data_IF_993362024545
#
_entry.id   IF_993362024545
#
_cell.length_a   1.000
_cell.length_b   1.000
_cell.length_c   1.000
_cell.angle_alpha   90.00
_cell.angle_beta   90.00
_cell.angle_gamma   90.00
#
_symmetry.space_group_name_H-M   'P 1'
#
loop_
_entity.id
_entity.type
_entity.pdbx_description
1 polymer ?
#
# COMPACT_ATOMS: atom_id res chain seq x y z
N UNK A 1 131.50 -26.61 33.23
CA UNK A 1 130.21 -27.11 32.54
C UNK A 1 129.39 -27.03 33.62
N UNK A 2 128.34 -26.53 32.98
CA UNK A 2 126.65 -26.47 33.41
C UNK A 2 126.19 -26.04 34.65
N UNK A 3 125.79 -24.55 34.40
CA UNK A 3 125.03 -23.17 35.39
C UNK A 3 124.27 -22.24 34.53
N UNK A 4 124.33 -22.44 33.35
CA UNK A 4 123.49 -21.47 32.41
C UNK A 4 121.87 -21.42 31.69
N UNK A 5 121.77 -23.04 31.97
CA UNK A 5 120.66 -23.46 31.18
C UNK A 5 119.20 -23.20 32.20
N UNK A 6 119.47 -23.71 33.45
CA UNK A 6 118.56 -23.68 34.26
C UNK A 6 118.00 -22.62 34.33
N UNK A 7 118.40 -21.31 34.74
CA UNK A 7 117.28 -20.25 34.93
C UNK A 7 116.50 -19.77 34.14
N UNK A 8 116.90 -19.59 32.97
CA UNK A 8 116.43 -19.43 31.18
C UNK A 8 114.97 -20.06 31.03
N UNK A 9 114.87 -21.79 31.37
CA UNK A 9 113.77 -22.06 31.19
C UNK A 9 113.12 -21.38 32.21
N UNK A 10 113.37 -21.52 33.54
CA UNK A 10 112.18 -20.97 34.73
C UNK A 10 111.44 -19.83 34.52
N UNK A 11 112.24 -18.74 34.18
CA UNK A 11 111.99 -17.68 33.85
C UNK A 11 110.88 -17.36 32.69
N UNK A 12 111.44 -18.12 31.23
CA UNK A 12 110.25 -18.42 30.44
C UNK A 12 108.81 -19.07 30.81
N UNK A 13 108.84 -20.26 31.58
CA UNK A 13 107.92 -20.80 31.97
C UNK A 13 107.21 -20.12 33.11
N UNK A 14 107.96 -19.32 33.98
CA UNK A 14 107.16 -18.28 34.63
C UNK A 14 106.67 -16.95 34.23
N UNK A 15 106.97 -16.48 32.96
CA UNK A 15 106.49 -15.34 32.17
C UNK A 15 105.39 -16.27 31.23
N UNK A 16 105.47 -16.84 30.32
CA UNK A 16 104.47 -17.75 30.20
C UNK A 16 102.87 -18.35 30.93
N UNK A 17 103.49 -18.76 32.01
CA UNK A 17 102.10 -18.72 33.22
C UNK A 17 101.31 -17.40 33.61
N UNK A 18 102.57 -16.29 33.53
CA UNK A 18 101.93 -15.13 34.39
C UNK A 18 101.17 -14.81 32.81
N UNK A 19 101.27 -14.88 31.52
CA UNK A 19 100.44 -14.19 30.83
C UNK A 19 99.65 -15.24 30.26
N UNK A 20 99.91 -16.31 30.21
CA UNK A 20 98.54 -16.97 30.54
C UNK A 20 97.38 -17.06 31.69
N UNK A 21 98.15 -16.06 32.46
CA UNK A 21 97.21 -15.73 34.02
C UNK A 21 96.51 -14.67 33.81
N UNK A 22 97.00 -14.06 33.25
CA UNK A 22 96.74 -12.38 32.85
C UNK A 22 95.95 -12.56 31.68
N UNK A 23 96.03 -13.22 30.83
CA UNK A 23 95.07 -13.68 29.33
C UNK A 23 93.88 -14.09 29.76
N UNK A 24 93.92 -15.05 30.79
CA UNK A 24 92.57 -15.84 30.97
C UNK A 24 91.99 -14.70 32.48
N UNK A 25 92.42 -14.47 33.22
CA UNK A 25 91.68 -13.31 34.08
C UNK A 25 90.89 -11.90 33.46
N UNK A 26 91.71 -11.60 32.18
CA UNK A 26 90.69 -10.62 31.24
C UNK A 26 89.99 -11.34 30.95
N UNK A 27 90.07 -12.57 29.84
CA UNK A 27 88.92 -13.22 29.40
C UNK A 27 88.37 -13.37 30.23
N UNK A 28 88.46 -13.82 31.49
CA UNK A 28 87.54 -13.92 32.80
C UNK A 28 86.84 -12.60 32.81
N UNK A 29 87.29 -11.83 33.03
CA UNK A 29 87.12 -10.31 33.21
C UNK A 29 85.66 -9.73 32.27
N UNK A 30 86.24 -10.04 30.78
CA UNK A 30 85.41 -9.99 29.59
C UNK A 30 84.38 -10.71 29.76
N UNK A 31 84.09 -11.55 29.66
CA UNK A 31 83.26 -12.38 29.68
C UNK A 31 81.89 -11.96 30.97
N UNK A 32 82.22 -12.02 32.14
CA UNK A 32 81.75 -11.62 33.47
C UNK A 32 81.11 -10.43 32.91
N UNK A 33 81.79 -9.20 32.30
CA UNK A 33 81.13 -7.82 31.79
C UNK A 33 80.09 -8.36 30.87
N UNK A 34 80.25 -8.90 29.78
CA UNK A 34 79.16 -9.47 29.12
C UNK A 34 77.89 -10.37 29.23
N UNK A 35 78.64 -11.16 30.30
CA UNK A 35 76.86 -11.94 31.15
C UNK A 35 76.52 -11.09 32.07
N UNK A 36 76.98 -10.20 32.63
CA UNK A 36 76.05 -8.71 33.59
C UNK A 36 75.39 -7.97 32.13
N UNK A 37 76.27 -7.67 31.23
CA UNK A 37 75.09 -6.74 30.11
C UNK A 37 73.98 -7.73 29.42
N UNK A 38 74.29 -8.83 28.93
CA UNK A 38 73.31 -9.89 28.73
C UNK A 38 72.48 -9.87 29.41
N UNK A 39 72.52 -10.26 30.94
CA UNK A 39 71.36 -9.99 32.15
C UNK A 39 70.72 -8.64 32.03
N UNK A 40 71.61 -7.75 31.91
CA UNK A 40 70.92 -6.42 32.24
C UNK A 40 69.95 -6.23 30.79
N UNK A 41 70.13 -6.76 29.48
CA UNK A 41 69.52 -6.85 28.42
C UNK A 41 68.20 -7.15 28.51
N UNK A 42 68.43 -8.89 29.08
CA UNK A 42 67.49 -9.73 29.63
C UNK A 42 66.54 -8.96 30.39
N UNK A 43 66.81 -8.86 31.57
CA UNK A 43 65.95 -8.20 32.66
C UNK A 43 64.93 -6.95 32.02
N UNK A 44 65.55 -6.17 30.97
CA UNK A 44 65.15 -5.21 30.17
C UNK A 44 64.06 -5.55 29.19
N UNK A 45 64.33 -6.11 28.47
CA UNK A 45 63.59 -7.32 27.48
C UNK A 45 62.24 -7.80 28.16
N UNK A 46 62.49 -8.32 29.76
CA UNK A 46 61.59 -8.69 30.52
C UNK A 46 60.53 -7.84 30.80
N UNK A 47 61.30 -6.44 31.99
CA UNK A 47 60.51 -5.23 32.00
C UNK A 47 59.58 -5.01 30.88
N UNK A 48 60.16 -4.62 29.63
CA UNK A 48 59.63 -4.31 28.49
C UNK A 48 58.41 -4.92 28.13
N UNK A 49 58.27 -6.48 28.10
CA UNK A 49 57.39 -7.72 27.71
C UNK A 49 56.20 -7.33 28.87
N UNK A 50 56.74 -7.39 29.86
CA UNK A 50 55.15 -7.05 30.90
C UNK A 50 54.61 -5.76 30.80
N UNK A 51 55.42 -4.32 30.41
CA UNK A 51 54.69 -3.33 30.65
C UNK A 51 54.02 -3.69 28.85
N UNK A 52 54.59 -4.38 27.89
CA UNK A 52 53.81 -4.27 26.92
C UNK A 52 52.15 -5.39 27.58
N UNK A 53 52.61 -6.12 28.41
CA UNK A 53 51.66 -6.98 28.50
C UNK A 53 50.27 -6.67 29.51
N UNK A 54 50.97 -5.65 30.12
CA UNK A 54 50.00 -4.55 30.85
C UNK A 54 48.96 -3.44 30.05
N UNK A 55 49.94 -3.29 29.14
CA UNK A 55 49.19 -2.53 27.90
C UNK A 55 48.25 -2.73 27.75
N UNK A 56 48.20 -4.37 26.75
CA UNK A 56 47.80 -5.52 25.66
C UNK A 56 46.30 -5.62 27.32
N UNK A 57 46.62 -6.33 28.11
CA UNK A 57 45.78 -6.32 29.67
C UNK A 57 44.66 -5.16 29.52
N UNK A 58 45.02 -4.08 29.68
CA UNK A 58 44.29 -2.61 30.14
C UNK A 58 43.49 -2.39 28.67
N UNK A 59 43.93 -2.37 27.91
CA UNK A 59 42.89 -2.31 26.73
C UNK A 59 41.60 -3.59 26.11
N UNK A 60 42.06 -4.70 26.86
CA UNK A 60 41.09 -5.77 26.49
C UNK A 60 40.16 -6.04 27.72
N UNK A 61 40.72 -4.89 28.98
CA UNK A 61 39.68 -4.55 29.91
C UNK A 61 38.84 -3.73 29.75
N UNK A 62 39.43 -2.47 29.01
CA UNK A 62 38.66 -1.35 28.30
C UNK A 62 37.80 -1.92 27.38
N UNK A 63 37.87 -2.75 26.34
CA UNK A 63 36.86 -3.22 25.42
C UNK A 63 35.64 -4.00 25.89
N UNK A 64 36.36 -4.99 26.91
CA UNK A 64 35.47 -5.61 27.66
C UNK A 64 34.35 -4.62 28.70
N UNK A 65 35.15 -3.62 28.97
CA UNK A 65 33.76 -3.17 29.61
C UNK A 65 32.91 -2.06 28.75
N UNK A 66 33.43 -1.77 27.45
CA UNK A 66 32.51 -0.98 26.71
C UNK A 66 31.98 -2.23 25.61
N UNK A 67 32.30 -3.18 25.58
CA UNK A 67 31.29 -3.94 25.15
C UNK A 67 29.98 -4.96 26.23
N UNK A 68 30.38 -4.59 27.29
CA UNK A 68 29.57 -4.85 28.11
C UNK A 68 28.33 -3.73 28.40
N UNK A 69 28.76 -2.39 28.50
CA UNK A 69 27.75 -0.97 28.24
C UNK A 69 26.93 -0.72 27.15
N UNK A 70 27.67 -1.24 26.12
CA UNK A 70 26.78 -1.64 24.68
C UNK A 70 25.81 -2.38 24.90
N UNK A 71 26.07 -4.02 25.09
CA UNK A 71 25.16 -4.84 25.35
C UNK A 71 24.00 -4.80 26.16
N UNK A 72 24.51 -3.70 27.67
CA UNK A 72 23.18 -3.51 28.45
C UNK A 72 22.76 -1.90 27.96
N UNK A 73 22.95 -1.26 27.48
CA UNK A 73 22.10 -0.16 26.38
C UNK A 73 21.45 -0.98 25.62
N UNK A 74 22.13 -1.96 24.62
CA UNK A 74 20.90 -2.18 24.10
C UNK A 74 19.54 -3.23 24.69
N UNK A 75 20.08 -3.94 25.32
CA UNK A 75 18.98 -4.72 26.11
C UNK A 75 17.67 -3.77 26.87
N UNK A 76 18.21 -2.66 26.75
CA UNK A 76 17.09 -1.58 27.68
C UNK A 76 16.55 -1.38 26.39
N UNK A 77 17.04 -0.93 25.06
CA UNK A 77 16.33 -0.40 24.59
C UNK A 77 15.29 -1.77 23.27
N UNK A 78 15.86 -2.73 23.10
CA UNK A 78 15.33 -3.94 22.73
C UNK A 78 13.84 -4.58 24.06
N UNK A 79 14.17 -3.89 24.88
CA UNK A 79 13.17 -4.34 26.32
C UNK A 79 11.61 -3.38 26.45
N UNK A 80 12.37 -1.51 25.58
CA UNK A 80 11.45 -1.06 25.97
C UNK A 80 10.72 -0.89 24.41
N UNK A 81 11.20 -1.35 23.24
CA UNK A 81 10.89 -1.68 21.84
C UNK A 81 9.52 -3.36 22.20
N UNK A 82 10.44 -4.31 22.56
CA UNK A 82 9.16 -5.19 22.71
C UNK A 82 8.15 -5.22 23.61
N UNK A 83 8.09 -3.75 24.81
CA UNK A 83 7.27 -3.64 25.65
C UNK A 83 6.39 -2.66 24.54
N UNK A 84 6.52 -2.02 24.01
CA UNK A 84 5.65 -0.82 23.01
C UNK A 84 4.97 -2.29 21.75
N UNK A 85 5.78 -2.97 21.32
CA UNK A 85 4.97 -3.64 20.13
C UNK A 85 4.10 -4.31 21.08
N UNK A 86 4.32 -5.09 21.99
CA UNK A 86 3.43 -5.58 23.20
C UNK A 86 2.30 -4.56 23.37
N UNK A 87 1.84 -3.80 23.41
CA UNK A 87 0.73 -2.41 24.03
C UNK A 87 0.32 -2.58 22.67
N UNK A 88 0.81 -2.20 21.25
CA UNK A 88 0.44 -1.75 20.25
C UNK A 88 -0.61 -3.45 19.71
N UNK A 89 -0.09 -4.38 19.78
CA UNK A 89 -0.38 -5.66 19.74
C UNK A 89 -1.99 -5.79 20.65
N UNK A 90 -1.70 -5.54 21.76
CA UNK A 90 -2.90 -5.17 22.78
C UNK A 90 -4.10 -4.23 22.37
N UNK A 91 -3.65 -3.02 21.87
CA UNK A 91 -5.10 -1.94 21.10
C UNK A 91 -5.42 -2.81 19.94
N UNK A 92 -4.68 -3.30 18.95
CA UNK A 92 -4.73 -4.11 17.73
C UNK A 92 -5.71 -5.70 18.23
N UNK A 93 -5.60 -5.91 18.66
CA UNK A 93 -6.47 -6.99 19.41
C UNK A 93 -7.73 -6.92 19.94
N UNK A 94 -7.80 -5.29 20.32
CA UNK A 94 -8.98 -4.58 20.88
C UNK A 94 -10.21 -4.12 19.80
N UNK A 95 -9.43 -3.84 18.68
CA UNK A 95 -10.12 -3.20 17.83
C UNK A 95 -10.76 -4.78 16.93
N UNK A 96 -9.89 -5.71 17.00
CA UNK A 96 -10.69 -6.41 15.90
C UNK A 96 -11.77 -7.35 15.97
N UNK A 97 -12.56 -6.84 17.41
CA UNK A 97 -13.74 -7.61 17.40
C UNK A 97 -14.88 -6.45 16.93
N UNK A 98 -14.49 -5.28 16.96
CA UNK A 98 -15.27 -3.65 16.11
C UNK A 98 -15.24 -4.50 14.64
N UNK A 99 -13.84 -4.32 14.20
CA UNK A 99 -14.26 -4.46 12.77
C UNK A 99 -14.53 -5.84 11.92
N UNK A 100 -14.88 -7.03 13.09
CA UNK A 100 -15.17 -8.09 12.61
C UNK A 100 -16.86 -7.65 12.53
N UNK A 101 -17.33 -7.10 13.85
CA UNK A 101 -18.99 -6.29 13.78
C UNK A 101 -18.94 -5.55 12.51
N UNK A 102 -17.98 -4.48 12.09
CA UNK A 102 -18.16 -3.68 10.87
C UNK A 102 -18.35 -4.75 9.65
N UNK A 103 -17.80 -5.71 9.42
CA UNK A 103 -17.44 -6.87 7.89
C UNK A 103 -19.01 -7.59 8.57
N UNK A 104 -19.60 -8.18 9.66
CA UNK A 104 -20.73 -8.91 9.40
C UNK A 104 -21.34 -7.83 8.49
N UNK A 105 -21.66 -6.75 9.86
CA UNK A 105 -22.69 -5.82 8.89
C UNK A 105 -22.42 -5.32 7.29
N UNK A 106 -21.70 -5.74 7.26
CA UNK A 106 -21.90 -5.26 5.38
C UNK A 106 -22.74 -6.28 4.90
N UNK A 107 -22.57 -7.18 5.27
CA UNK A 107 -23.80 -8.57 4.20
C UNK A 107 -24.83 -8.18 4.87
N UNK A 108 -25.05 -7.89 5.89
CA UNK A 108 -26.56 -7.16 6.76
C UNK A 108 -27.08 -5.44 5.52
N UNK A 109 -26.17 -4.97 4.69
CA UNK A 109 -26.33 -3.94 3.66
C UNK A 109 -26.33 -4.74 2.83
N UNK A 110 -25.61 -5.19 2.03
CA UNK A 110 -25.73 -6.41 1.18
C UNK A 110 -27.10 -6.65 0.69
N UNK A 111 -27.41 -7.78 1.74
CA UNK A 111 -28.69 -8.50 1.70
C UNK A 111 -29.67 -7.65 1.74
N UNK A 112 -29.80 -6.25 2.53
CA UNK A 112 -30.65 -5.81 2.20
C UNK A 112 -31.39 -5.00 1.18
N UNK A 113 -29.63 -4.79 0.66
CA UNK A 113 -30.28 -3.96 -1.06
C UNK A 113 -30.26 -5.02 -1.92
N UNK A 114 -30.23 -6.31 -2.00
CA UNK A 114 -30.81 -7.33 -2.60
C UNK A 114 -31.85 -7.73 -3.24
N UNK A 115 -32.68 -7.50 -1.60
CA UNK A 115 -34.06 -6.94 -1.29
C UNK A 115 -35.08 -5.77 -2.40
N UNK A 116 -34.26 -5.10 -2.31
CA UNK A 116 -34.35 -3.50 -2.65
C UNK A 116 -34.74 -4.01 -4.01
N UNK A 117 -33.69 -4.17 -5.18
CA UNK A 117 -33.46 -4.76 -6.00
C UNK A 117 -34.52 -5.87 -6.76
N UNK A 118 -34.38 -6.75 -5.84
CA UNK A 118 -34.99 -7.96 -6.38
C UNK A 118 -36.53 -6.82 -6.60
N UNK A 119 -37.02 -6.82 -5.18
CA UNK A 119 -38.38 -6.06 -5.53
C UNK A 119 -38.63 -4.77 -6.48
N UNK A 120 -37.80 -4.18 -6.80
CA UNK A 120 -37.51 -3.48 -8.53
C UNK A 120 -37.90 -4.18 -9.21
N UNK A 121 -37.02 -5.25 -9.27
CA UNK A 121 -37.52 -6.24 -10.64
C UNK A 121 -38.37 -6.55 -10.77
N UNK A 122 -39.47 -7.23 -9.90
CA UNK A 122 -40.40 -7.57 -9.75
C UNK A 122 -41.76 -6.63 -10.03
N UNK A 123 -41.25 -5.37 -10.03
CA UNK A 123 -42.24 -4.13 -10.10
C UNK A 123 -42.46 -3.61 -11.81
N UNK A 124 -40.83 -3.57 -12.24
CA UNK A 124 -40.59 -3.57 -13.88
C UNK A 124 -41.09 -4.95 -14.74
N UNK A 125 -41.36 -6.33 -14.37
CA UNK A 125 -41.78 -7.72 -14.74
C UNK A 125 -43.18 -6.98 -14.66
N UNK A 126 -43.72 -6.38 -13.65
CA UNK A 126 -45.54 -6.33 -13.61
C UNK A 126 -45.98 -5.19 -14.82
N UNK A 127 -45.32 -4.17 -14.54
CA UNK A 127 -44.87 -2.75 -15.32
C UNK A 127 -45.31 -3.54 -17.43
N UNK A 128 -44.56 -4.74 -17.71
CA UNK A 128 -44.05 -5.21 -19.01
C UNK A 128 -44.99 -5.88 -18.61
N UNK A 129 -45.83 -6.60 -18.06
CA UNK A 129 -47.25 -7.76 -17.99
C UNK A 129 -48.06 -6.88 -18.15
N UNK A 130 -48.50 -5.50 -17.71
CA UNK A 130 -49.61 -4.34 -18.08
C UNK A 130 -50.03 -3.63 -19.26
N UNK A 131 -48.33 -3.70 -19.56
CA UNK A 131 -48.31 -3.03 -21.17
C UNK A 131 -48.18 -4.25 -22.42
N UNK A 132 -48.27 -5.44 -22.37
CA UNK A 132 -48.29 -6.42 -23.14
C UNK A 132 -49.88 -6.03 -23.23
N UNK A 133 -50.81 -6.61 -21.63
CA UNK A 133 -52.47 -6.43 -22.01
C UNK A 133 -53.02 -5.71 -22.78
N UNK A 134 -52.46 -4.49 -22.12
CA UNK A 134 -52.80 -3.19 -23.04
C UNK A 134 -52.86 -3.14 -24.27
N UNK A 135 -52.03 -3.63 -24.86
CA UNK A 135 -51.37 -4.10 -26.38
C UNK A 135 -52.28 -4.84 -27.01
N UNK A 136 -52.62 -6.24 -26.43
CA UNK A 136 -53.76 -6.81 -26.69
C UNK A 136 -55.01 -6.87 -26.63
N UNK A 137 -55.51 -5.59 -25.43
CA UNK A 137 -56.98 -5.18 -25.75
C UNK A 137 -56.79 -4.12 -26.97
N UNK A 138 -56.05 -3.72 -27.48
CA UNK A 138 -55.91 -2.33 -28.53
C UNK A 138 -56.05 -3.31 -29.59
N UNK A 139 -55.12 -5.05 -29.83
CA UNK A 139 -55.48 -5.68 -31.23
C UNK A 139 -57.07 -6.39 -31.21
N UNK A 140 -57.29 -6.87 -29.92
CA UNK A 140 -58.70 -6.89 -29.95
C UNK A 140 -59.83 -5.58 -29.77
N UNK A 141 -59.88 -4.72 -29.69
CA UNK A 141 -60.75 -3.57 -30.66
C UNK A 141 -60.78 -3.30 -31.85
N UNK A 142 -59.37 -3.66 -32.54
CA UNK A 142 -59.59 -3.30 -33.70
C UNK A 142 -60.01 -4.33 -34.42
N UNK A 143 -59.86 -5.92 -33.89
CA UNK A 143 -60.58 -6.60 -34.85
C UNK A 143 -62.53 -6.91 -33.99
N UNK A 144 -62.69 -5.84 -33.20
CA UNK A 144 -64.00 -5.93 -33.04
C UNK A 144 -64.55 -5.04 -34.26
N UNK A 145 -63.78 -3.99 -34.31
CA UNK A 145 -64.37 -2.99 -35.36
C UNK A 145 -64.40 -3.42 -36.73
N UNK A 146 -63.15 -4.07 -36.83
CA UNK A 146 -62.99 -4.86 -38.31
C UNK A 146 -64.31 -5.93 -38.57
N UNK A 147 -64.40 -7.15 -37.65
CA UNK A 147 -65.86 -7.84 -37.51
C UNK A 147 -67.15 -6.71 -37.30
N UNK A 148 -67.73 -5.54 -36.50
CA UNK A 148 -68.79 -4.64 -37.07
C UNK A 148 -69.03 -4.42 -38.40
N UNK A 149 -67.77 -3.85 -39.38
CA UNK A 149 -68.02 -3.45 -40.39
C UNK A 149 -67.92 -4.63 -41.03
N UNK A 150 -67.37 -5.76 -41.29
CA UNK A 150 -67.89 -6.89 -42.24
C UNK A 150 -69.05 -7.65 -42.04
N UNK A 151 -70.16 -7.54 -40.46
CA UNK A 151 -71.57 -7.38 -40.15
C UNK A 151 -72.05 -6.66 -41.00
N UNK A 152 -71.88 -5.51 -41.17
CA UNK A 152 -72.38 -4.47 -41.83
C UNK A 152 -71.97 -4.66 -43.60
N UNK A 153 -70.94 -5.00 -43.88
CA UNK A 153 -70.73 -4.73 -45.10
C UNK A 153 -71.12 -5.79 -45.86
N UNK A 154 -71.58 -7.31 -44.89
CA UNK A 154 -72.02 -8.61 -45.67
C UNK A 154 -72.69 -8.42 -46.84
N UNK A 155 -72.75 -8.67 -48.20
CA UNK A 155 -73.73 -8.50 -49.34
C UNK A 155 -75.12 -8.82 -48.86
N UNK A 156 -75.38 -9.11 -47.96
CA UNK A 156 -76.84 -9.00 -47.16
C UNK A 156 -78.09 -7.65 -47.33
N UNK A 157 -77.30 -7.16 -47.50
CA UNK A 157 -77.97 -5.41 -47.18
C UNK A 157 -78.41 -5.03 -49.12
N UNK A 158 -76.81 -5.48 -49.27
CA UNK A 158 -77.24 -5.33 -51.12
C UNK A 158 -77.23 -6.44 -52.02
N UNK A 159 -77.84 -7.53 -51.31
CA UNK A 159 -78.86 -8.56 -52.14
C UNK A 159 -79.89 -8.57 -51.15
N UNK A 160 -80.59 -8.40 -50.28
CA UNK A 160 -81.53 -7.83 -49.98
C UNK A 160 -82.19 -6.34 -50.87
N UNK A 161 -81.15 -5.78 -51.36
CA UNK A 161 -81.52 -4.56 -52.01
C UNK A 161 -81.72 -4.84 -53.56
N UNK A 162 -81.19 -6.09 -53.95
CA UNK A 162 -81.00 -6.41 -55.43
C UNK A 162 -82.33 -6.73 -56.00
N UNK A 163 -82.73 -8.36 -54.60
CA UNK A 163 -83.79 -8.78 -54.83
C UNK A 163 -85.15 -8.11 -54.62
N UNK A 164 -85.20 -6.75 -53.63
CA UNK A 164 -86.18 -6.19 -53.74
C UNK A 164 -86.49 -5.37 -54.44
N UNK A 165 -85.41 -4.92 -54.95
CA UNK A 165 -85.34 -3.69 -56.54
C UNK A 165 -85.59 -4.70 -57.84
N UNK A 166 -85.43 -5.54 -58.09
CA UNK A 166 -85.90 -6.50 -59.15
C UNK A 166 -86.89 -8.06 -58.69
N UNK A 167 -87.97 -7.69 -58.55
CA UNK A 167 -88.43 -9.39 -57.77
C UNK A 167 -88.20 -10.55 -59.61
N UNK A 168 -87.75 -11.79 -59.04
CA UNK A 168 -87.83 -12.57 -60.20
C UNK A 168 -89.26 -12.73 -60.32
N UNK A 169 -89.39 -12.53 -61.60
CA UNK A 169 -90.87 -12.98 -62.72
C UNK A 169 -91.06 -13.91 -62.50
N UNK A 170 -90.28 -15.01 -62.62
CA UNK A 170 -90.24 -16.67 -62.54
C UNK A 170 -89.89 -17.25 -61.75
N UNK A 171 -90.15 -17.95 -60.61
CA UNK A 171 -90.17 -18.78 -59.56
C UNK A 171 -89.95 -20.15 -59.84
N UNK A 172 -89.10 -20.93 -60.09
CA UNK A 172 -88.87 -22.14 -60.13
C UNK A 172 -88.29 -23.05 -58.41
N UNK A 173 -88.65 -23.94 -58.21
CA UNK A 173 -88.31 -25.14 -57.35
C UNK A 173 -86.43 -25.12 -56.99
N UNK A 174 -85.63 -24.92 -57.85
CA UNK A 174 -84.37 -24.57 -57.55
C UNK A 174 -83.79 -23.37 -57.39
N UNK A 175 -84.65 -22.59 -57.70
CA UNK A 175 -84.58 -21.13 -57.51
C UNK A 175 -84.80 -20.46 -55.73
N UNK A 176 -85.80 -20.95 -55.91
CA UNK A 176 -86.34 -21.33 -54.01
C UNK A 176 -85.92 -21.59 -53.49
N UNK A 177 -85.70 -23.12 -53.64
CA UNK A 177 -84.61 -24.03 -52.65
C UNK A 177 -83.05 -23.16 -52.36
N UNK A 178 -82.29 -22.19 -53.95
CA UNK A 178 -81.21 -21.40 -53.34
C UNK A 178 -80.91 -20.62 -52.77
N UNK A 179 -82.33 -20.37 -52.46
CA UNK A 179 -82.79 -18.58 -52.03
C UNK A 179 -82.96 -18.95 -50.80
N UNK A 180 -83.22 -20.06 -50.16
CA UNK A 180 -83.91 -20.32 -49.00
C UNK A 180 -82.37 -20.98 -48.61
N UNK A 181 -81.66 -21.48 -49.31
CA UNK A 181 -80.10 -22.27 -48.96
C UNK A 181 -78.97 -21.31 -48.45
N UNK A 182 -79.53 -19.75 -49.37
CA UNK A 182 -78.68 -18.61 -49.13
C UNK A 182 -79.19 -17.63 -48.21
N UNK A 183 -80.15 -17.68 -47.40
CA UNK A 183 -80.74 -16.89 -46.90
C UNK A 183 -80.71 -17.58 -44.82
N UNK A 184 -80.26 -19.37 -44.91
CA UNK A 184 -79.80 -20.36 -44.32
C UNK A 184 -78.65 -20.40 -44.06
N UNK A 185 -77.94 -19.28 -44.89
CA UNK A 185 -75.93 -19.83 -45.07
C UNK A 185 -75.83 -18.52 -44.59
N UNK A 186 -76.70 -17.47 -44.90
CA UNK A 186 -76.53 -16.06 -44.47
C UNK A 186 -76.24 -15.99 -42.92
N UNK A 187 -77.75 -16.57 -42.58
CA UNK A 187 -78.30 -16.59 -40.98
C UNK A 187 -77.26 -16.95 -40.02
N UNK A 188 -77.13 -18.38 -40.59
CA UNK A 188 -75.30 -19.08 -39.90
C UNK A 188 -74.48 -18.31 -39.84
N UNK A 189 -73.93 -17.61 -41.15
CA UNK A 189 -72.87 -16.48 -40.60
C UNK A 189 -72.94 -15.70 -39.72
N UNK A 190 -74.36 -15.10 -39.68
CA UNK A 190 -74.41 -13.98 -38.64
C UNK A 190 -74.05 -14.37 -37.41
N UNK A 191 -74.92 -15.52 -37.07
CA UNK A 191 -74.55 -15.81 -35.41
C UNK A 191 -73.83 -16.27 -35.31
N UNK A 192 -72.71 -16.53 -36.02
CA UNK A 192 -70.93 -17.01 -36.13
C UNK A 192 -70.41 -15.83 -35.55
N UNK A 193 -70.86 -14.65 -36.49
CA UNK A 193 -70.13 -13.33 -36.21
C UNK A 193 -70.47 -12.64 -34.80
N UNK A 194 -71.73 -12.67 -34.54
CA UNK A 194 -72.42 -12.31 -33.34
C UNK A 194 -71.68 -12.67 -32.22
N UNK A 195 -71.52 -14.19 -31.93
CA UNK A 195 -71.22 -15.34 -31.27
C UNK A 195 -69.70 -14.63 -31.09
N UNK A 196 -68.90 -14.71 -31.86
CA UNK A 196 -67.29 -14.13 -32.07
C UNK A 196 -67.11 -12.76 -31.17
N UNK A 197 -67.95 -11.75 -31.52
CA UNK A 197 -67.83 -10.61 -31.24
C UNK A 197 -68.04 -11.05 -29.76
N UNK A 198 -69.14 -11.54 -29.30
CA UNK A 198 -69.42 -11.88 -27.41
C UNK A 198 -68.45 -12.29 -27.10
N UNK A 199 -67.48 -12.97 -28.12
CA UNK A 199 -66.28 -14.16 -27.37
C UNK A 199 -64.91 -12.46 -26.93
N UNK A 200 -65.11 -11.87 -28.21
CA UNK A 200 -64.04 -11.02 -28.18
C UNK A 200 -64.64 -9.95 -26.95
N UNK A 201 -65.56 -9.61 -26.77
CA UNK A 201 -65.89 -8.41 -26.22
C UNK A 201 -65.79 -9.18 -23.69
N UNK A 202 -66.08 -10.44 -24.30
CA UNK A 202 -65.93 -11.50 -23.12
C UNK A 202 -64.07 -11.48 -22.48
N UNK A 203 -63.45 -11.24 -23.43
CA UNK A 203 -61.99 -11.65 -23.64
C UNK A 203 -61.53 -10.58 -23.08
N UNK A 204 -61.71 -9.27 -23.73
CA UNK A 204 -61.32 -7.92 -23.56
C UNK A 204 -61.85 -7.43 -21.96
N UNK A 205 -63.29 -7.75 -21.39
CA UNK A 205 -63.63 -7.49 -20.07
C UNK A 205 -62.95 -8.25 -19.30
N UNK A 206 -62.14 -9.67 -18.93
CA UNK A 206 -61.25 -10.17 -18.54
C UNK A 206 -60.18 -9.71 -19.01
N UNK A 207 -59.19 -9.54 -19.98
CA UNK A 207 -57.85 -8.89 -19.89
C UNK A 207 -58.38 -7.11 -19.00
N UNK A 208 -59.49 -6.53 -18.90
CA UNK A 208 -59.65 -5.31 -18.16
C UNK A 208 -59.32 -5.43 -17.06
N UNK A 209 -59.88 -6.78 -15.74
CA UNK A 209 -60.04 -7.41 -14.84
C UNK A 209 -58.52 -7.80 -14.64
N UNK A 210 -57.37 -8.54 -15.28
CA UNK A 210 -56.13 -8.70 -15.49
C UNK A 210 -55.52 -7.45 -15.07
N UNK A 211 -55.81 -6.51 -15.61
CA UNK A 211 -55.26 -5.14 -15.95
C UNK A 211 -55.21 -4.57 -14.43
N UNK A 212 -56.32 -4.41 -13.74
CA UNK A 212 -56.96 -3.80 -12.61
C UNK A 212 -55.98 -4.77 -11.27
N UNK A 213 -56.02 -5.82 -11.45
CA UNK A 213 -54.95 -6.88 -10.77
C UNK A 213 -53.71 -6.86 -10.72
N UNK A 214 -53.19 -6.31 -11.53
CA UNK A 214 -51.95 -6.23 -11.77
C UNK A 214 -51.60 -4.83 -11.25
N UNK A 215 -52.31 -4.05 -11.80
CA UNK A 215 -52.18 -2.37 -11.00
C UNK A 215 -52.50 -2.26 -9.34
N UNK A 216 -52.95 -3.46 -8.76
CA UNK A 216 -52.70 -3.57 -7.33
C UNK A 216 -51.89 -4.32 -6.89
N UNK A 217 -51.02 -5.49 -7.27
CA UNK A 217 -49.93 -6.13 -7.43
C UNK A 217 -49.08 -4.82 -7.30
N UNK A 218 -48.82 -4.01 -8.66
CA UNK A 218 -48.22 -3.19 -8.64
C UNK A 218 -48.22 -1.89 -7.63
N UNK A 219 -49.27 -1.76 -7.05
CA UNK A 219 -49.46 -0.77 -5.74
C UNK A 219 -49.05 -1.44 -4.16
N UNK A 220 -48.90 -3.06 -4.30
CA UNK A 220 -48.37 -3.47 -2.79
C UNK A 220 -46.96 -3.49 -3.26
N UNK A 221 -46.66 -3.66 -4.33
CA UNK A 221 -45.40 -3.97 -4.69
C UNK A 221 -44.53 -2.63 -4.36
N UNK A 222 -44.92 -1.50 -4.71
CA UNK A 222 -44.04 -0.13 -4.28
C UNK A 222 -44.30 0.50 -3.17
N UNK A 223 -45.46 -0.33 -2.39
CA UNK A 223 -45.59 0.03 -0.60
C UNK A 223 -44.49 -1.10 -0.49
N UNK A 224 -44.51 -2.36 -0.40
CA UNK A 224 -43.55 -2.92 0.13
C UNK A 224 -41.79 -2.32 -0.47
N UNK A 225 -41.34 -2.02 -1.42
CA UNK A 225 -40.49 -1.12 -2.37
C UNK A 225 -40.01 -0.13 -0.87
N UNK A 226 -41.01 0.61 -0.68
CA UNK A 226 -40.81 2.07 0.34
C UNK A 226 -40.16 1.31 1.79
N UNK A 227 -40.91 0.68 2.18
CA UNK A 227 -40.26 -0.27 3.32
C UNK A 227 -39.23 -0.51 3.50
N UNK A 228 -38.73 -1.24 2.20
CA UNK A 228 -37.58 -2.06 2.31
C UNK A 228 -36.19 -0.89 2.05
N UNK A 229 -36.53 0.30 1.19
CA UNK A 229 -35.86 1.80 1.13
C UNK A 229 -35.42 1.87 2.06
N UNK A 230 -36.22 2.72 3.10
CA UNK A 230 -36.47 3.14 4.40
C UNK A 230 -35.08 1.85 5.34
N UNK A 231 -35.32 0.85 5.13
CA UNK A 231 -34.77 0.05 6.09
C UNK A 231 -33.13 -0.70 5.50
N UNK A 232 -32.88 0.06 4.11
CA UNK A 232 -31.74 -0.18 3.49
C UNK A 232 -31.01 1.01 3.77
N UNK A 233 -31.99 2.55 3.72
CA UNK A 233 -31.21 3.78 4.37
C UNK A 233 -30.99 3.62 5.67
N UNK A 234 -31.73 2.80 6.72
CA UNK A 234 -31.31 2.73 8.18
C UNK A 234 -30.24 2.20 8.12
N UNK A 235 -30.10 0.73 7.33
CA UNK A 235 -28.70 0.62 7.47
C UNK A 235 -27.51 0.82 6.77
N UNK A 236 -27.39 1.62 5.72
CA UNK A 236 -26.57 2.29 5.34
C UNK A 236 -26.06 3.45 6.09
N UNK A 237 -26.55 3.76 7.29
CA UNK A 237 -26.45 5.37 8.01
C UNK A 237 -25.51 4.30 9.45
N UNK A 238 -25.88 3.21 9.27
CA UNK A 238 -25.84 2.13 10.94
C UNK A 238 -24.37 1.88 10.29
N UNK A 239 -23.89 1.57 9.34
CA UNK A 239 -22.93 0.67 8.58
C UNK A 239 -21.47 2.17 8.53
N UNK A 240 -22.25 2.97 7.96
CA UNK A 240 -21.50 4.49 7.83
C UNK A 240 -20.74 4.80 9.10
N UNK A 241 -21.44 4.75 10.29
CA UNK A 241 -21.23 5.57 11.44
C UNK A 241 -20.46 4.13 12.07
N UNK A 242 -20.35 2.73 11.81
CA UNK A 242 -19.45 1.65 12.11
C UNK A 242 -18.28 1.99 11.30
N UNK A 243 -18.27 2.31 10.04
CA UNK A 243 -17.22 2.53 9.48
C UNK A 243 -16.15 3.84 9.78
N UNK A 244 -16.92 5.18 10.16
CA UNK A 244 -16.05 5.80 10.86
C UNK A 244 -15.58 6.09 12.47
N UNK A 245 -16.37 4.93 12.80
CA UNK A 245 -15.69 4.71 14.10
C UNK A 245 -14.56 4.05 13.81
N UNK A 246 -14.69 2.32 12.58
CA UNK A 246 -13.68 1.93 12.92
C UNK A 246 -12.39 2.40 11.97
N UNK A 247 -12.17 3.70 11.16
CA UNK A 247 -11.28 4.31 10.71
C UNK A 247 -10.63 5.13 11.36
N UNK A 248 -11.44 5.65 12.86
CA UNK A 248 -11.00 6.39 14.01
C UNK A 248 -10.29 5.38 14.83
N UNK A 249 -9.88 4.05 15.42
CA UNK A 249 -9.68 3.56 15.87
C UNK A 249 -8.28 3.15 15.19
N UNK A 250 -8.46 2.66 14.09
CA UNK A 250 -7.40 2.55 12.87
C UNK A 250 -6.33 3.60 13.09
N UNK A 251 -6.46 4.85 13.26
CA UNK A 251 -6.07 6.16 13.04
C UNK A 251 -5.40 6.16 14.08
N UNK A 252 -5.84 5.94 15.34
CA UNK A 252 -5.14 5.57 16.88
C UNK A 252 -3.98 4.96 16.66
N UNK A 253 -4.42 3.66 16.39
CA UNK A 253 -3.01 2.56 16.25
C UNK A 253 -2.15 3.18 15.61
N UNK A 254 -2.40 3.53 14.23
CA UNK A 254 -1.57 3.99 12.85
C UNK A 254 -0.52 5.50 14.34
N UNK A 255 -1.18 6.47 14.41
CA UNK A 255 -0.70 7.47 15.16
C UNK A 255 0.00 7.08 16.25
N UNK A 256 -0.15 5.72 16.83
CA UNK A 256 0.65 5.70 18.14
C UNK A 256 1.84 4.74 17.96
N UNK A 257 2.16 3.95 16.03
CA UNK A 257 3.07 3.89 15.85
C UNK A 257 4.18 5.09 15.01
N UNK A 258 3.58 6.13 14.73
CA UNK A 258 4.03 7.45 14.62
C UNK A 258 4.66 7.85 15.68
N UNK A 259 4.25 8.29 16.91
CA UNK A 259 4.30 9.31 18.20
C UNK A 259 5.65 7.63 18.87
N UNK A 260 5.99 6.62 18.33
CA UNK A 260 6.92 5.76 18.89
C UNK A 260 8.30 6.93 19.39
N UNK A 261 8.80 7.33 17.82
CA UNK A 261 9.72 7.89 18.13
C UNK A 261 9.50 9.67 17.92
N UNK A 262 8.92 9.92 18.29
CA UNK A 262 8.08 11.66 18.10
C UNK A 262 9.10 12.18 18.99
N UNK A 263 9.61 13.08 19.16
CA UNK A 263 10.48 14.19 19.82
C UNK A 263 11.69 13.05 20.32
N UNK A 264 12.38 11.73 19.95
CA UNK A 264 13.64 11.13 20.06
C UNK A 264 14.88 12.01 19.74
N UNK A 265 15.48 12.57 20.64
CA UNK A 265 17.29 12.83 20.60
C UNK A 265 17.54 12.17 20.20
N UNK A 266 17.92 12.49 18.94
CA UNK A 266 19.41 11.67 17.98
C UNK A 266 21.21 12.28 19.07
N UNK A 267 22.19 11.38 18.99
CA UNK A 267 23.16 11.05 18.80
C UNK A 267 23.66 12.11 17.59
N UNK A 268 22.63 12.38 16.61
CA UNK A 268 23.53 12.93 15.34
C UNK A 268 22.86 14.61 15.62
N UNK A 269 23.82 15.20 15.24
CA UNK A 269 23.56 17.02 15.33
C UNK A 269 22.54 17.23 14.56
N UNK A 270 22.28 16.39 13.18
CA UNK A 270 21.87 17.15 11.76
C UNK A 270 20.35 16.95 11.91
N UNK A 271 20.12 15.42 12.64
CA UNK A 271 19.57 14.94 13.09
C UNK A 271 17.88 15.83 13.93
N UNK A 272 18.85 16.03 14.61
CA UNK A 272 18.59 16.68 15.71
C UNK A 272 17.91 18.43 15.38
N UNK A 273 18.71 18.86 14.49
CA UNK A 273 18.72 20.11 13.73
C UNK A 273 17.30 20.20 12.66
N UNK A 274 17.22 18.89 12.01
CA UNK A 274 15.91 19.09 10.95
C UNK A 274 14.55 18.56 11.74
N UNK A 275 14.84 17.85 12.94
CA UNK A 275 13.65 16.89 13.15
C UNK A 275 13.35 18.54 14.88
N UNK A 276 14.08 19.67 14.74
CA UNK A 276 13.65 20.71 15.88
C UNK A 276 12.32 21.72 15.73
N UNK A 277 12.04 21.72 14.41
CA UNK A 277 10.71 22.47 13.88
C UNK A 277 9.16 22.01 13.64
N UNK A 278 9.63 20.35 13.90
CA UNK A 278 8.47 19.87 13.47
C UNK A 278 7.33 20.02 14.42
N UNK A 279 5.99 20.05 13.68
CA UNK A 279 4.83 20.39 14.98
C UNK A 279 4.56 18.87 16.00
N UNK A 280 4.49 17.70 15.31
CA UNK A 280 4.48 16.54 15.39
C UNK A 280 5.40 15.74 15.99
N UNK A 281 6.59 16.64 15.89
CA UNK A 281 7.81 15.78 16.29
C UNK A 281 8.84 14.20 15.72
N UNK A 282 7.71 14.55 14.20
CA UNK A 282 8.44 13.65 13.47
C UNK A 282 7.73 12.36 13.37
N UNK A 283 6.18 12.78 12.86
CA UNK A 283 5.22 11.89 12.07
C UNK A 283 6.28 11.45 10.47
N UNK A 284 5.72 10.31 9.81
CA UNK A 284 5.85 9.49 8.68
C UNK A 284 6.15 10.47 7.51
N UNK A 285 5.21 11.27 7.20
CA UNK A 285 4.85 12.53 6.21
C UNK A 285 5.98 13.87 6.74
N UNK A 286 6.54 14.26 7.67
CA UNK A 286 7.27 15.22 8.19
C UNK A 286 8.43 14.55 8.07
N UNK A 287 8.84 13.21 8.17
CA UNK A 287 9.89 12.69 8.37
C UNK A 287 10.33 12.12 6.42
N UNK A 288 9.66 12.03 5.64
CA UNK A 288 9.65 12.37 4.54
C UNK A 288 9.47 13.30 4.12
N UNK A 289 9.19 14.55 4.18
CA UNK A 289 9.27 15.97 3.86
C UNK A 289 11.34 16.32 4.34
N UNK A 290 11.29 16.20 5.40
CA UNK A 290 12.71 16.42 5.97
C UNK A 290 13.89 15.70 5.06
N UNK A 291 13.69 14.28 4.75
CA UNK A 291 14.08 13.71 4.06
C UNK A 291 14.26 14.17 2.36
N UNK A 292 13.47 15.15 1.93
CA UNK A 292 13.21 15.37 0.69
C UNK A 292 14.54 16.64 0.80
N UNK A 293 14.57 17.88 2.11
CA UNK A 293 15.02 18.71 2.08
C UNK A 293 16.66 18.16 2.14
N UNK A 294 16.75 17.39 3.05
CA UNK A 294 18.10 16.82 3.51
C UNK A 294 18.64 16.40 2.31
N UNK A 295 18.49 15.91 1.28
CA UNK A 295 19.10 15.06 -0.24
C UNK A 295 19.77 16.48 -0.87
N UNK A 296 19.13 17.40 -0.93
CA UNK A 296 19.63 18.90 -1.17
C UNK A 296 20.85 19.29 -0.57
N UNK A 297 20.96 18.99 1.03
CA UNK A 297 22.03 19.37 1.66
C UNK A 297 23.28 18.49 1.20
N UNK A 298 22.88 17.01 1.42
CA UNK A 298 23.81 16.81 1.19
C UNK A 298 24.57 16.40 0.03
N UNK A 299 23.73 16.49 -1.25
CA UNK A 299 23.90 16.94 -2.41
C UNK A 299 24.73 18.16 -2.36
N UNK A 300 24.57 19.08 -1.69
CA UNK A 300 25.38 20.57 -1.82
C UNK A 300 26.69 20.14 -0.55
N UNK A 301 26.76 19.67 0.15
CA UNK A 301 28.01 19.24 0.70
C UNK A 301 28.98 18.37 0.26
N UNK A 302 28.24 17.42 -1.08
CA UNK A 302 28.80 16.31 -1.76
C UNK A 302 29.82 17.45 -2.90
N UNK A 303 29.13 18.07 -3.00
CA UNK A 303 29.41 19.08 -4.36
C UNK A 303 30.85 20.06 -4.03
N UNK A 304 30.57 20.87 -2.87
CA UNK A 304 31.93 21.14 -2.16
C UNK A 304 32.93 20.27 -1.98
N UNK A 305 32.62 19.23 -0.93
CA UNK A 305 33.78 18.14 -1.17
C UNK A 305 34.54 18.10 -2.04
N UNK A 306 33.80 17.65 -3.17
CA UNK A 306 34.74 17.24 -4.92
C UNK A 306 35.37 18.34 -5.05
N UNK A 307 34.64 19.72 -4.82
CA UNK A 307 35.73 20.87 -5.92
C UNK A 307 36.89 21.00 -5.25
N UNK A 308 36.52 20.96 -2.94
CA UNK A 308 37.83 21.15 -2.93
C UNK A 308 38.89 20.21 -3.02
N UNK A 309 38.37 19.11 -3.18
CA UNK A 309 39.25 17.55 -3.48
C UNK A 309 40.02 17.96 -4.99
N UNK A 310 39.35 18.23 -5.54
CA UNK A 310 39.39 18.03 -6.98
C UNK A 310 40.95 19.48 -6.43
N UNK A 311 40.74 20.68 -6.41
CA UNK A 311 41.65 21.56 -6.04
C UNK A 311 42.95 21.75 -5.67
N UNK A 312 42.64 20.27 -4.08
CA UNK A 312 43.58 19.73 -3.21
C UNK A 312 44.61 18.51 -4.03
N UNK A 313 44.43 17.69 -4.81
CA UNK A 313 44.58 16.76 -4.88
C UNK A 313 46.28 16.92 -6.26
N UNK A 314 46.17 18.07 -7.27
CA UNK A 314 47.39 18.22 -7.99
C UNK A 314 48.69 18.57 -6.71
N UNK A 315 48.20 19.59 -5.52
CA UNK A 315 49.05 20.08 -5.01
C UNK A 315 49.41 19.24 -4.03
N UNK A 316 48.70 17.79 -3.61
CA UNK A 316 49.30 16.81 -2.66
C UNK A 316 50.26 15.76 -3.81
N UNK A 317 49.72 15.78 -4.70
CA UNK A 317 50.73 15.09 -5.61
C UNK A 317 52.03 15.47 -5.82
N UNK A 318 51.96 16.87 -6.36
CA UNK A 318 53.20 16.98 -6.61
C UNK A 318 54.52 17.04 -5.12
N UNK A 319 53.60 17.67 -4.55
CA UNK A 319 54.45 17.76 -2.96
C UNK A 319 55.23 16.33 -2.86
N UNK A 320 54.18 15.55 -2.51
CA UNK A 320 54.51 14.29 -2.61
C UNK A 320 55.71 13.64 -3.63
N UNK A 321 55.68 14.02 -4.78
CA UNK A 321 56.44 13.65 -6.04
C UNK A 321 58.30 14.29 -5.74
N UNK A 322 57.88 15.38 -5.28
CA UNK A 322 59.21 16.67 -4.78
C UNK A 322 59.93 15.55 -3.88
N UNK A 323 59.09 14.81 -2.50
CA UNK A 323 60.14 14.49 -1.52
C UNK A 323 60.49 13.04 -1.77
N UNK A 324 59.72 12.42 -2.57
CA UNK A 324 59.70 10.95 -3.00
C UNK A 324 61.31 10.91 -4.01
N UNK A 325 60.96 11.80 -4.98
CA UNK A 325 62.37 12.16 -6.10
C UNK A 325 63.57 12.95 -5.20
N UNK A 326 62.87 13.62 -4.05
CA UNK A 326 64.51 14.61 -3.84
C UNK A 326 64.56 15.90 -4.76
N UNK A 327 63.68 16.11 -5.80
CA UNK A 327 64.06 17.51 -6.64
C UNK A 327 62.82 18.22 -6.43
N UNK A 328 63.43 19.48 -6.13
CA UNK A 328 62.31 20.78 -5.58
C UNK A 328 62.37 21.56 -6.16
N UNK A 329 61.36 21.53 -7.22
CA UNK A 329 61.30 22.67 -8.00
C UNK A 329 60.65 24.16 -7.33
N UNK A 330 61.10 25.19 -8.45
CA UNK A 330 60.88 26.48 -7.66
C UNK A 330 59.53 26.75 -7.24
N UNK A 331 58.11 26.06 -7.43
CA UNK A 331 57.01 25.95 -7.49
C UNK A 331 57.00 25.42 -6.36
N UNK A 332 57.85 24.62 -5.55
CA UNK A 332 57.49 23.66 -4.59
C UNK A 332 57.00 24.35 -3.12
N UNK A 333 57.38 25.55 -2.37
CA UNK A 333 57.20 26.19 -2.23
C UNK A 333 55.76 26.81 -2.05
N UNK A 334 55.03 27.36 -3.13
CA UNK A 334 54.10 27.66 -3.51
C UNK A 334 53.02 26.23 -3.48
N UNK A 335 53.38 25.04 -4.30
CA UNK A 335 52.57 23.89 -3.95
C UNK A 335 52.39 23.22 -2.35
N UNK A 336 53.55 24.10 -1.69
CA UNK A 336 53.00 22.81 -0.36
C UNK A 336 52.39 23.84 0.18
N UNK A 337 52.50 25.71 0.51
CA UNK A 337 51.64 26.22 0.79
C UNK A 337 50.04 26.19 0.56
N UNK A 338 50.08 25.89 -0.60
CA UNK A 338 48.28 25.42 -1.22
C UNK A 338 47.84 23.95 -0.43
N UNK A 339 48.97 23.24 -0.10
CA UNK A 339 48.72 21.69 0.12
C UNK A 339 48.22 21.90 1.72
N UNK A 340 49.07 22.73 2.22
CA UNK A 340 48.57 22.98 4.01
C UNK A 340 47.57 23.99 4.06
N UNK A 341 47.18 24.83 3.41
CA UNK A 341 46.28 25.93 3.63
C UNK A 341 44.89 24.76 2.93
N UNK A 342 44.41 23.83 2.37
CA UNK A 342 43.54 23.56 1.85
C UNK A 342 43.31 21.92 2.31
N UNK A 343 44.47 21.16 3.16
CA UNK A 343 43.87 19.86 3.64
C UNK A 343 42.99 20.08 4.63
N UNK A 344 43.14 21.12 5.43
CA UNK A 344 42.26 21.23 6.91
C UNK A 344 40.90 21.41 6.45
N UNK A 345 40.89 21.98 5.32
CA UNK A 345 39.38 22.79 4.38
C UNK A 345 38.62 21.30 4.07
N UNK A 346 39.36 20.79 2.68
CA UNK A 346 38.99 19.53 2.56
C UNK A 346 39.04 18.12 3.99
N UNK A 347 39.60 18.25 4.63
CA UNK A 347 38.93 17.17 6.07
C UNK A 347 37.63 17.73 7.12
N UNK A 348 37.47 19.23 6.86
CA UNK A 348 36.27 19.36 7.09
C UNK A 348 35.23 19.08 6.38
N UNK A 349 34.97 19.43 5.15
CA UNK A 349 34.07 19.38 4.00
C UNK A 349 34.17 17.47 4.23
N UNK A 350 34.57 16.79 4.43
CA UNK A 350 34.58 15.41 4.16
C UNK A 350 33.99 15.13 5.82
N UNK A 351 34.23 15.49 6.73
CA UNK A 351 33.51 15.55 8.19
C UNK A 351 32.17 15.75 8.22
N UNK A 352 31.91 17.19 7.37
CA UNK A 352 30.51 17.74 7.47
C UNK A 352 29.74 16.53 6.28
N UNK A 353 30.04 16.57 5.40
CA UNK A 353 29.37 15.84 4.50
C UNK A 353 29.20 14.35 5.21
N UNK A 354 29.64 13.57 6.03
CA UNK A 354 29.82 12.49 6.21
C UNK A 354 29.00 12.55 7.54
N UNK A 355 29.01 13.79 8.40
CA UNK A 355 27.33 13.97 9.05
C UNK A 355 26.52 13.87 8.95
N UNK A 356 26.19 14.64 7.58
CA UNK A 356 24.68 14.95 6.76
C UNK A 356 24.30 13.75 6.17
N UNK A 357 25.34 12.79 5.70
CA UNK A 357 24.84 11.52 5.36
C UNK A 357 24.28 10.38 6.41
N UNK A 358 25.44 10.50 6.86
CA UNK A 358 24.75 9.97 8.35
C UNK A 358 23.50 9.85 8.97
N UNK A 359 23.10 11.35 9.09
CA UNK A 359 21.97 11.83 9.65
C UNK A 359 20.48 11.46 8.84
N UNK A 360 20.85 11.66 7.34
CA UNK A 360 19.85 11.24 6.26
C UNK A 360 19.57 9.69 6.31
N UNK A 361 20.73 9.21 6.38
CA UNK A 361 20.71 7.43 6.51
C UNK A 361 19.60 7.00 7.68
N UNK A 362 19.78 7.41 9.10
CA UNK A 362 19.00 7.31 10.19
C UNK A 362 17.69 7.98 10.33
N UNK A 363 17.42 9.07 9.59
CA UNK A 363 16.13 9.24 8.95
C UNK A 363 15.65 8.51 8.01
N UNK A 364 16.07 7.63 7.18
CA UNK A 364 15.71 7.07 6.08
C UNK A 364 15.38 5.72 6.76
N UNK A 365 15.88 5.05 7.67
CA UNK A 365 16.15 3.74 8.00
C UNK A 365 14.85 4.10 9.19
N UNK A 366 14.42 5.47 9.81
CA UNK A 366 13.02 5.20 10.92
C UNK A 366 11.91 5.50 9.58
N UNK A 367 12.01 5.95 8.65
CA UNK A 367 11.09 5.92 8.04
C UNK A 367 10.49 4.57 7.27
N UNK A 368 11.36 3.90 7.10
CA UNK A 368 11.11 2.63 6.49
C UNK A 368 10.72 1.98 7.52
N UNK A 369 10.90 1.76 9.09
CA UNK A 369 10.77 0.72 10.01
C UNK A 369 9.01 1.48 10.05
N UNK A 370 8.65 3.15 10.33
CA UNK A 370 7.29 3.20 10.38
C UNK A 370 6.53 2.96 9.82
N UNK A 371 7.35 2.69 8.24
CA UNK A 371 5.83 2.62 7.03
C UNK A 371 6.12 1.03 7.20
N UNK A 372 6.88 0.19 7.43
CA UNK A 372 6.39 -0.92 7.66
C UNK A 372 5.43 -1.25 8.72
N UNK A 373 5.71 -0.77 10.23
CA UNK A 373 4.64 -1.18 10.46
C UNK A 373 3.32 -0.56 10.05
N UNK A 374 3.13 0.71 9.70
CA UNK A 374 1.62 1.20 9.02
C UNK A 374 1.56 -0.08 8.21
N UNK A 375 2.28 -0.39 7.26
CA UNK A 375 1.88 -1.05 6.27
C UNK A 375 1.45 -2.73 6.58
N UNK A 376 1.83 -3.32 7.87
CA UNK A 376 1.69 -4.65 8.62
C UNK A 376 -0.08 -4.41 9.13
N UNK A 377 -0.25 -2.88 9.35
CA UNK A 377 -1.51 -2.87 10.15
C UNK A 377 -2.73 -2.70 8.88
N UNK A 378 -2.75 -2.13 7.51
CA UNK A 378 -3.27 -1.62 6.65
C UNK A 378 -4.30 -2.52 6.16
N UNK A 379 -3.44 -3.73 6.50
CA UNK A 379 -4.84 -5.00 5.87
C UNK A 379 -6.19 -4.98 7.08
N UNK A 380 -6.08 -4.32 8.33
CA UNK A 380 -7.12 -4.01 9.21
C UNK A 380 -7.80 -2.54 9.04
N UNK A 381 -7.59 -1.92 8.19
CA UNK A 381 -7.94 -0.74 7.81
C UNK A 381 -9.62 -1.18 7.27
N UNK A 382 -10.72 -0.47 7.45
CA UNK A 382 -11.94 -0.72 6.97
C UNK A 382 -12.22 -0.82 5.21
N UNK A 383 -11.33 -0.21 4.95
CA UNK A 383 -11.37 -0.28 3.71
C UNK A 383 -11.13 -1.52 3.05
N UNK A 384 -10.32 -2.22 3.22
CA UNK A 384 -9.51 -3.63 3.02
C UNK A 384 -10.76 -4.43 2.99
N UNK A 385 -11.66 -4.40 4.14
CA UNK A 385 -12.94 -5.46 3.90
C UNK A 385 -14.04 -4.67 3.13
N UNK A 386 -14.04 -3.58 2.78
CA UNK A 386 -14.81 -3.20 1.71
C UNK A 386 -14.24 -3.89 0.25
N UNK A 387 -12.99 -3.27 0.11
CA UNK A 387 -12.76 -4.19 -1.26
C UNK A 387 -12.67 -5.21 -1.45
N UNK A 388 -12.51 -5.76 0.11
CA UNK A 388 -12.36 -7.67 -0.51
C UNK A 388 -14.15 -7.84 -0.78
N UNK A 389 -15.12 -7.89 0.07
CA UNK A 389 -16.32 -7.65 -0.47
C UNK A 389 -16.78 -7.41 -1.70
N UNK A 390 -16.54 -5.97 -2.32
CA UNK A 390 -16.56 -5.77 -3.56
C UNK A 390 -15.95 -6.58 -4.78
N UNK A 391 -14.77 -7.14 -4.49
CA UNK A 391 -14.14 -8.39 -5.21
C UNK A 391 -15.10 -9.63 -5.07
N UNK A 392 -15.26 -10.10 -3.75
CA UNK A 392 -16.45 -11.14 -3.99
C UNK A 392 -17.44 -11.12 -4.97
N UNK A 393 -18.10 -9.75 -4.35
CA UNK A 393 -19.55 -10.10 -5.72
C UNK A 393 -19.03 -9.51 -7.17
N UNK A 394 -18.26 -8.58 -7.37
CA UNK A 394 -17.87 -8.40 -8.49
C UNK A 394 -17.79 -9.55 -9.19
N UNK A 395 -17.82 -11.15 -8.93
CA UNK A 395 -17.14 -12.03 -10.20
C UNK A 395 -18.28 -12.16 -10.96
N UNK A 396 -19.29 -12.46 -10.68
CA UNK A 396 -20.20 -12.17 -11.85
C UNK A 396 -21.04 -11.57 -12.51
N UNK A 397 -21.27 -10.24 -12.16
CA UNK A 397 -21.35 -8.63 -12.46
C UNK A 397 -20.57 -7.87 -12.11
N UNK A 398 -20.56 -6.52 -12.88
CA UNK A 398 -20.60 -5.16 -11.76
C UNK A 398 -21.25 -4.96 -10.80
N UNK A 399 -20.83 -4.70 -9.62
CA UNK A 399 -21.20 -4.59 -8.28
C UNK A 399 -21.43 -3.19 -8.09
N UNK A 400 -22.28 -2.46 -7.66
CA UNK A 400 -22.45 -1.36 -7.29
C UNK A 400 -21.68 -0.91 -5.73
N UNK A 401 -20.42 -0.69 -5.30
CA UNK A 401 -20.33 -0.40 -3.75
C UNK A 401 -21.26 0.27 -3.48
N UNK A 402 -21.25 1.54 -3.43
CA UNK A 402 -22.44 2.71 -3.29
C UNK A 402 -23.67 2.50 -3.41
N UNK A 403 -24.09 1.70 -4.30
CA UNK A 403 -25.75 1.53 -4.35
C UNK A 403 -25.95 0.52 -3.04
N UNK A 404 -24.74 -0.15 -2.38
CA UNK A 404 -25.10 -1.37 -1.67
C UNK A 404 -24.77 -0.94 0.05
N UNK A 405 -23.47 0.03 -0.04
CA UNK A 405 -22.55 0.63 0.99
C UNK A 405 -22.89 2.23 1.39
N UNK A 406 -23.08 2.97 0.40
CA UNK A 406 -23.14 4.46 0.59
C UNK A 406 -21.90 5.01 1.21
N UNK A 407 -20.76 4.12 1.38
CA UNK A 407 -19.17 4.25 1.80
C UNK A 407 -18.42 3.91 0.06
N UNK A 408 -17.42 5.05 -0.12
CA UNK A 408 -16.02 4.86 -1.24
C UNK A 408 -15.53 4.97 -0.17
N UNK A 409 -14.48 3.68 -1.07
CA UNK A 409 -12.90 3.32 -0.42
C UNK A 409 -12.07 4.60 -1.06
N UNK A 410 -11.10 4.31 -0.23
CA UNK A 410 -9.68 5.37 -0.45
C UNK A 410 -9.18 4.95 -2.28
N UNK A 411 -9.02 3.80 -2.30
CA UNK A 411 -8.88 3.61 -3.49
C UNK A 411 -9.90 4.08 -4.65
N UNK A 412 -11.04 3.69 -4.50
CA UNK A 412 -12.65 4.22 -5.46
C UNK A 412 -12.60 5.76 -5.41
N UNK A 413 -12.48 6.50 -4.48
CA UNK A 413 -11.93 7.85 -4.22
C UNK A 413 -11.35 8.39 -5.46
N UNK A 414 -10.37 7.82 -5.00
CA UNK A 414 -8.84 7.70 -5.97
C UNK A 414 -9.12 7.60 -7.58
N UNK A 415 -9.85 6.68 -7.75
CA UNK A 415 -10.02 6.35 -8.95
C UNK A 415 -11.16 7.02 -10.35
N UNK A 416 -12.12 7.72 -9.31
CA UNK A 416 -13.12 8.70 -9.41
C UNK A 416 -12.43 10.13 -9.72
N UNK A 417 -11.51 10.35 -8.99
CA UNK A 417 -10.69 11.69 -8.95
C UNK A 417 -9.82 12.11 -9.92
N UNK A 418 -9.10 10.80 -10.19
CA UNK A 418 -8.65 10.57 -11.80
C UNK A 418 -9.12 10.93 -12.90
N UNK A 419 -10.41 10.00 -13.21
CA UNK A 419 -11.37 9.77 -14.08
C UNK A 419 -12.36 11.27 -14.42
N UNK A 420 -12.22 11.98 -13.65
CA UNK A 420 -12.72 13.36 -13.40
C UNK A 420 -11.85 14.39 -14.31
N UNK A 421 -10.52 14.34 -13.57
CA UNK A 421 -9.21 15.02 -14.30
C UNK A 421 -9.01 14.24 -15.92
N UNK A 422 -9.46 12.85 -15.75
CA UNK A 422 -8.94 12.89 -17.66
C UNK A 422 -10.37 12.56 -18.16
N UNK A 423 -11.27 13.37 -18.02
CA UNK A 423 -12.47 13.71 -18.35
C UNK A 423 -13.02 12.59 -19.21
N UNK A 424 -13.29 11.33 -18.31
CA UNK A 424 -14.07 10.11 -18.66
C UNK A 424 -15.40 10.56 -19.07
N UNK A 425 -16.43 10.38 -19.70
CA UNK A 425 -17.92 11.06 -19.58
C UNK A 425 -18.52 10.17 -18.56
N UNK A 426 -18.22 8.38 -18.02
CA UNK A 426 -18.87 7.63 -17.16
C UNK A 426 -18.60 8.13 -15.62
N UNK A 427 -17.93 9.49 -15.80
CA UNK A 427 -17.44 10.21 -13.76
C UNK A 427 -18.51 9.90 -12.60
N UNK A 428 -19.65 10.16 -13.47
CA UNK A 428 -21.26 10.53 -12.24
C UNK A 428 -21.61 9.00 -12.13
N UNK A 429 -20.93 8.24 -12.36
CA UNK A 429 -21.82 6.36 -11.94
C UNK A 429 -21.63 5.68 -11.18
N UNK A 430 -20.14 6.45 -10.52
CA UNK A 430 -19.61 5.69 -9.35
C UNK A 430 -19.78 6.26 -8.18
#
# INVERSE_FOLDING_TARGET
MSLIALGVAAGLVAAGCAAKYVAQSWASSKLEEEEAHTQSLLRKLDYAKAAANERVQAKRNDYSRKIKAHQEKRNEQLKAYIHFMNEQLQITAGYLPELNQFQAFMFTCVDSWMHVDLCQQEIDIVYQKIRAIVRTIGLIDAYISELNKLSQRQGRHAWRELIAARRLTVTNDYVDKTKDRIDRTSKSNHDEFKNELKRLQSHRSALYNDINSLRNERFNLLQKKKMLDQRHIANKKALKEKYESCVGHWCQIAKKFEAYYAFEVSELKYVNEWMADLNEGGTLLEIIQVIGTANELVKSATEKFHNLNNEYQPYKRRVKAAHDSKEYPDTFANDNAQRKRLAPMVTAAFEDKKALIDARSFLCTRRDELRGYIDRIKPLHPDAAIDAICEMLSADREFDAWLAFGINTSKQKREHWEKKQCRIENAAKN
#
